data_IF_026059473296
#
_entry.id   IF_026059473296
#
_cell.length_a   1.000
_cell.length_b   1.000
_cell.length_c   1.000
_cell.angle_alpha   90.00
_cell.angle_beta   90.00
_cell.angle_gamma   90.00
#
_symmetry.space_group_name_H-M   'P 1'
#
loop_
_entity.id
_entity.type
_entity.pdbx_description
1 polymer ?
#
# COMPACT_ATOMS: atom_id res chain seq x y z
N UNK A 1 26.57 -33.78 -37.18
CA UNK A 1 25.55 -33.32 -36.07
C UNK A 1 27.11 -32.35 -34.99
N UNK A 2 26.25 -31.20 -34.80
CA UNK A 2 27.06 -30.28 -33.84
C UNK A 2 25.89 -30.42 -32.69
N UNK A 3 26.33 -30.87 -31.69
CA UNK A 3 26.18 -31.18 -30.13
C UNK A 3 25.60 -29.61 -29.22
N UNK A 4 24.55 -29.45 -29.31
CA UNK A 4 24.52 -28.17 -28.61
C UNK A 4 24.23 -28.44 -27.41
N UNK A 5 25.41 -28.08 -26.54
CA UNK A 5 25.49 -28.45 -25.02
C UNK A 5 23.91 -27.50 -24.10
N UNK A 6 23.26 -27.72 -23.72
CA UNK A 6 22.42 -26.76 -23.14
C UNK A 6 23.43 -26.46 -21.85
N UNK A 7 23.16 -25.58 -21.48
CA UNK A 7 23.58 -24.51 -20.57
C UNK A 7 22.72 -24.42 -19.89
N UNK A 8 22.73 -25.17 -18.84
CA UNK A 8 21.81 -25.70 -17.63
C UNK A 8 22.20 -24.15 -16.54
N UNK A 9 21.43 -23.69 -16.45
CA UNK A 9 21.43 -22.32 -15.94
C UNK A 9 21.74 -22.23 -14.40
N UNK A 10 22.49 -21.66 -13.52
CA UNK A 10 23.15 -22.23 -12.17
C UNK A 10 22.11 -21.72 -11.24
N UNK A 11 20.80 -22.17 -11.57
CA UNK A 11 19.76 -21.55 -10.73
C UNK A 11 19.33 -23.20 -10.20
N UNK A 12 19.33 -23.97 -11.12
CA UNK A 12 18.48 -25.43 -10.93
C UNK A 12 20.15 -26.55 -10.08
N UNK A 13 21.35 -25.91 -10.46
CA UNK A 13 22.34 -26.35 -9.54
C UNK A 13 22.38 -26.13 -7.92
N UNK A 14 22.00 -24.83 -7.35
CA UNK A 14 22.22 -24.33 -6.30
C UNK A 14 20.91 -24.91 -5.70
N UNK A 15 19.28 -25.27 -6.26
CA UNK A 15 18.16 -25.65 -6.02
C UNK A 15 18.33 -26.94 -5.58
N UNK A 16 19.26 -27.73 -5.84
CA UNK A 16 19.35 -28.75 -5.64
C UNK A 16 19.86 -29.32 -4.22
N UNK A 17 21.05 -28.28 -4.08
CA UNK A 17 21.53 -28.61 -2.71
C UNK A 17 20.44 -28.35 -1.50
N UNK A 18 19.33 -28.00 -1.68
CA UNK A 18 18.49 -28.11 -0.56
C UNK A 18 17.10 -28.95 -0.31
N UNK A 19 17.21 -30.05 -1.51
CA UNK A 19 15.80 -30.35 -1.91
C UNK A 19 14.96 -30.26 -2.50
N UNK A 20 15.03 -28.90 -3.24
CA UNK A 20 13.67 -28.91 -3.92
C UNK A 20 13.10 -29.11 -5.47
N UNK A 21 12.44 -29.99 -5.25
CA UNK A 21 11.30 -30.26 -6.14
C UNK A 21 10.09 -29.31 -6.79
N UNK A 22 9.60 -29.41 -7.48
CA UNK A 22 9.02 -28.10 -8.08
C UNK A 22 7.54 -29.28 -8.29
N UNK A 23 6.70 -29.27 -8.13
CA UNK A 23 5.01 -29.49 -8.00
C UNK A 23 3.93 -28.20 -7.77
N UNK A 24 3.52 -27.73 -8.41
CA UNK A 24 2.12 -26.85 -8.14
C UNK A 24 1.10 -27.87 -8.51
N UNK A 25 0.00 -27.82 -7.69
CA UNK A 25 -1.52 -28.83 -7.68
C UNK A 25 -2.10 -27.19 -7.16
N UNK A 26 -3.67 -27.52 -7.31
CA UNK A 26 -4.63 -26.48 -6.86
C UNK A 26 -5.28 -26.84 -5.62
N UNK A 27 -5.06 -27.71 -4.71
CA UNK A 27 -5.29 -28.25 -3.54
C UNK A 27 -3.60 -28.35 -3.02
N UNK A 28 -3.82 -27.87 -1.58
CA UNK A 28 -2.28 -28.42 -0.87
C UNK A 28 -2.48 -29.94 -0.62
N UNK A 29 -0.99 -30.67 -1.16
CA UNK A 29 -1.22 -31.27 -0.47
C UNK A 29 0.28 -31.92 0.29
N UNK A 30 0.22 -33.24 1.29
CA UNK A 30 1.91 -33.03 1.61
C UNK A 30 2.75 -33.38 0.87
N UNK A 31 3.93 -33.04 1.17
CA UNK A 31 5.09 -33.00 -0.27
C UNK A 31 5.36 -32.04 -1.24
N UNK A 32 3.68 -30.86 -1.03
CA UNK A 32 3.91 -29.81 -2.19
C UNK A 32 4.83 -28.86 -1.82
N UNK A 33 5.56 -28.17 -2.81
CA UNK A 33 6.26 -26.97 -2.42
C UNK A 33 6.28 -26.09 -3.59
N UNK A 34 6.80 -24.86 -3.47
CA UNK A 34 7.51 -23.65 -4.20
C UNK A 34 8.32 -22.88 -4.03
N UNK A 35 9.31 -22.39 -4.56
CA UNK A 35 10.38 -21.91 -4.33
C UNK A 35 9.88 -20.34 -5.02
N UNK A 36 10.32 -19.17 -3.91
CA UNK A 36 10.47 -17.93 -4.45
C UNK A 36 11.87 -17.03 -4.58
N UNK A 37 12.28 -16.36 -5.47
CA UNK A 37 13.09 -15.65 -5.63
C UNK A 37 13.09 -14.39 -5.21
N UNK A 38 13.87 -13.53 -4.37
CA UNK A 38 13.83 -12.31 -3.88
C UNK A 38 15.14 -11.60 -4.09
N UNK A 39 15.36 -10.09 -3.50
CA UNK A 39 16.53 -9.45 -3.82
C UNK A 39 17.36 -10.21 -2.47
N UNK A 40 18.34 -10.60 -2.68
CA UNK A 40 19.45 -10.91 -1.70
C UNK A 40 18.74 -12.36 -0.86
N UNK A 41 17.94 -13.03 -0.98
CA UNK A 41 17.45 -14.13 -0.53
C UNK A 41 16.97 -15.39 -1.21
N UNK A 42 16.59 -16.60 -1.63
CA UNK A 42 15.85 -17.45 -1.86
C UNK A 42 14.63 -17.86 -0.40
N UNK A 43 13.55 -18.35 -0.57
CA UNK A 43 12.47 -18.83 0.46
C UNK A 43 12.35 -20.54 -0.55
N UNK A 44 11.92 -21.36 0.61
CA UNK A 44 10.88 -22.15 0.25
C UNK A 44 9.59 -22.48 1.05
N UNK A 45 8.70 -22.38 0.68
CA UNK A 45 7.13 -22.94 0.94
C UNK A 45 7.13 -24.46 0.85
N UNK A 46 6.86 -25.36 2.15
CA UNK A 46 6.99 -26.96 1.81
C UNK A 46 5.36 -27.19 2.66
N UNK A 47 4.38 -28.24 1.97
CA UNK A 47 3.60 -28.64 2.99
C UNK A 47 4.34 -29.88 3.62
N UNK A 48 4.14 -29.71 5.00
CA UNK A 48 4.59 -31.13 5.53
C UNK A 48 3.75 -32.31 5.75
N UNK A 49 2.64 -31.50 6.09
CA UNK A 49 0.99 -32.53 6.39
C UNK A 49 -0.35 -31.72 6.27
N UNK A 50 -0.98 -32.15 5.64
CA UNK A 50 -2.54 -32.04 5.17
C UNK A 50 -3.51 -33.11 5.91
N UNK A 51 -4.28 -32.79 7.46
CA UNK A 51 -4.77 -33.74 8.03
C UNK A 51 -5.70 -32.99 9.46
N UNK A 52 -7.02 -33.52 9.38
CA UNK A 52 -8.17 -32.75 10.36
C UNK A 52 -8.60 -31.75 10.09
N UNK A 53 -8.28 -30.77 8.92
CA UNK A 53 -8.90 -29.77 8.61
C UNK A 53 -7.90 -28.75 8.87
N UNK A 54 -6.02 -28.64 9.24
CA UNK A 54 -4.75 -28.44 9.22
C UNK A 54 -4.26 -28.46 7.93
N UNK A 55 -3.42 -27.26 8.00
CA UNK A 55 -2.54 -27.91 7.15
C UNK A 55 -1.13 -27.61 8.04
N UNK A 56 0.11 -27.93 7.52
CA UNK A 56 1.50 -27.94 8.40
C UNK A 56 2.75 -27.39 7.22
N UNK A 57 2.98 -26.19 7.21
CA UNK A 57 3.91 -25.81 6.93
C UNK A 57 5.25 -25.58 6.86
N UNK A 58 6.70 -25.70 6.65
CA UNK A 58 7.99 -25.67 6.60
C UNK A 58 8.14 -24.47 6.02
N UNK A 59 8.45 -23.24 6.08
CA UNK A 59 9.47 -22.36 5.06
C UNK A 59 10.83 -22.21 5.54
N UNK A 60 11.49 -22.52 4.79
CA UNK A 60 13.57 -22.11 4.63
C UNK A 60 13.64 -21.49 3.71
N UNK A 61 14.48 -20.35 4.49
CA UNK A 61 15.21 -19.20 4.14
C UNK A 61 16.63 -19.25 4.38
N UNK A 62 16.89 -18.74 2.19
CA UNK A 62 18.72 -18.88 2.34
C UNK A 62 18.49 -17.98 1.97
N UNK A 63 19.54 -17.13 2.80
CA UNK A 63 20.55 -16.04 1.98
C UNK A 63 21.03 -15.66 1.02
N UNK A 64 21.18 -15.50 0.36
CA UNK A 64 21.97 -15.71 -1.20
C UNK A 64 22.38 -13.90 -1.39
N UNK A 65 22.63 -13.21 -0.38
CA UNK A 65 23.40 -12.10 -0.41
C UNK A 65 24.90 -12.43 0.30
N UNK A 66 25.85 -10.94 0.18
CA UNK A 66 27.28 -11.21 0.55
C UNK A 66 27.07 -10.61 2.44
N UNK A 67 26.12 -10.35 2.68
CA UNK A 67 26.02 -9.94 3.97
C UNK A 67 24.92 -10.83 4.78
N UNK A 68 25.24 -10.53 6.03
CA UNK A 68 24.19 -11.31 6.87
C UNK A 68 22.91 -10.68 7.07
N UNK A 69 21.85 -11.63 7.00
CA UNK A 69 20.32 -11.58 7.33
C UNK A 69 20.55 -11.34 8.59
N UNK A 70 19.79 -10.24 9.81
CA UNK A 70 19.14 -9.72 10.80
C UNK A 70 18.02 -10.06 11.03
N UNK A 71 17.59 -10.60 12.37
CA UNK A 71 16.33 -10.90 12.58
C UNK A 71 14.86 -10.87 11.32
N UNK A 72 15.34 -11.78 11.05
CA UNK A 72 14.28 -12.43 9.46
C UNK A 72 12.78 -12.35 9.70
N UNK A 73 12.34 -12.00 8.43
CA UNK A 73 10.51 -12.05 8.61
C UNK A 73 10.19 -12.35 7.82
N UNK A 74 9.41 -12.82 7.09
CA UNK A 74 8.79 -13.81 6.53
C UNK A 74 6.97 -13.25 6.21
N UNK A 75 6.55 -12.95 4.96
CA UNK A 75 5.12 -12.55 4.80
C UNK A 75 4.83 -12.97 3.48
N UNK A 76 3.37 -13.65 3.65
CA UNK A 76 2.52 -14.42 2.73
C UNK A 76 1.27 -14.18 2.44
N UNK A 77 0.61 -14.16 1.57
CA UNK A 77 -0.71 -14.37 1.85
C UNK A 77 -1.28 -15.68 2.16
N UNK A 78 -2.28 -15.90 3.14
CA UNK A 78 -2.65 -16.92 3.98
C UNK A 78 -4.17 -16.60 4.25
N UNK A 79 -5.38 -17.43 4.05
CA UNK A 79 -6.57 -17.36 4.59
C UNK A 79 -7.11 -18.04 6.04
N UNK A 80 -6.09 -19.01 6.11
CA UNK A 80 -5.88 -19.80 7.13
C UNK A 80 -6.03 -19.45 8.70
N UNK A 81 -6.77 -19.67 9.92
CA UNK A 81 -5.60 -18.85 10.89
C UNK A 81 -4.41 -19.78 11.70
N UNK A 82 -3.67 -18.79 11.85
CA UNK A 82 -2.05 -19.55 12.23
C UNK A 82 -2.71 -20.38 13.71
N UNK A 83 -2.38 -21.38 14.05
CA UNK A 83 -2.82 -21.82 15.39
C UNK A 83 -1.40 -21.93 16.39
N UNK A 84 0.01 -22.55 15.78
CA UNK A 84 0.98 -22.49 15.92
C UNK A 84 2.04 -22.43 15.40
N UNK A 85 2.98 -21.73 15.59
CA UNK A 85 4.71 -21.32 15.09
C UNK A 85 5.53 -22.10 15.98
N UNK A 86 6.70 -22.97 15.20
CA UNK A 86 8.03 -23.02 15.56
C UNK A 86 9.36 -22.41 15.05
N UNK A 87 10.46 -22.26 15.82
CA UNK A 87 11.33 -21.75 15.18
C UNK A 87 10.87 -20.47 15.15
N UNK A 88 10.00 -19.73 15.16
CA UNK A 88 9.72 -18.25 14.83
C UNK A 88 8.64 -17.44 15.80
N UNK A 89 8.08 -16.80 15.62
CA UNK A 89 6.23 -15.84 16.10
C UNK A 89 6.29 -15.49 15.01
N UNK A 90 4.40 -15.35 15.24
CA UNK A 90 3.68 -14.97 14.68
C UNK A 90 3.28 -13.20 15.13
N UNK A 91 3.44 -12.45 13.74
CA UNK A 91 3.71 -10.70 13.75
C UNK A 91 2.45 -9.58 13.63
N UNK A 92 2.26 -10.67 12.48
CA UNK A 92 0.34 -9.89 11.83
C UNK A 92 -0.62 -10.28 13.15
N UNK A 93 -1.67 -9.16 13.00
CA UNK A 93 -2.56 -9.17 13.72
C UNK A 93 -3.44 -10.40 12.83
N UNK A 94 -4.58 -10.49 13.80
CA UNK A 94 -5.29 -11.18 13.17
C UNK A 94 -6.29 -11.10 12.20
N UNK A 95 -6.87 -9.93 12.08
CA UNK A 95 -7.54 -9.57 10.92
C UNK A 95 -7.31 -9.09 9.47
N UNK A 96 -5.51 -9.84 8.77
CA UNK A 96 -5.18 -8.90 8.03
C UNK A 96 -4.82 -10.86 6.97
N UNK A 97 -5.59 -10.54 5.31
CA UNK A 97 -4.96 -11.41 4.41
C UNK A 97 -3.41 -12.16 4.62
N UNK A 98 -2.69 -10.98 4.90
CA UNK A 98 -1.35 -11.26 5.16
C UNK A 98 -0.63 -11.84 6.45
N UNK A 99 0.12 -12.75 6.42
CA UNK A 99 0.87 -13.01 7.60
C UNK A 99 2.31 -12.49 7.48
N UNK A 100 2.16 -12.35 8.84
CA UNK A 100 4.05 -12.26 9.16
C UNK A 100 4.46 -13.00 10.37
N UNK A 101 5.20 -13.87 10.22
CA UNK A 101 6.39 -14.81 10.37
C UNK A 101 8.11 -14.48 11.03
N UNK A 102 8.45 -14.03 12.16
CA UNK A 102 9.69 -13.51 12.38
C UNK A 102 10.31 -14.21 13.05
N UNK A 103 11.49 -14.11 13.42
CA UNK A 103 12.62 -14.69 14.28
C UNK A 103 11.68 -14.78 15.84
N UNK A 104 12.01 -15.68 16.42
CA UNK A 104 11.83 -16.25 17.71
C UNK A 104 12.58 -15.24 18.64
N UNK A 105 13.87 -14.65 18.65
CA UNK A 105 15.14 -14.23 18.88
C UNK A 105 16.12 -15.32 19.11
N UNK A 106 16.23 -16.40 18.69
CA UNK A 106 17.00 -17.76 18.93
C UNK A 106 17.95 -17.97 17.35
N UNK A 107 17.33 -17.58 16.68
CA UNK A 107 17.73 -17.76 15.07
C UNK A 107 17.49 -16.64 14.40
N UNK A 108 17.84 -15.18 14.87
CA UNK A 108 17.12 -13.97 13.91
C UNK A 108 19.01 -14.10 13.17
N UNK A 109 19.56 -14.58 13.20
CA UNK A 109 20.79 -14.53 12.36
C UNK A 109 21.00 -15.11 11.49
N UNK A 110 21.48 -15.44 9.67
CA UNK A 110 21.19 -16.20 8.69
C UNK A 110 22.88 -15.67 8.14
N UNK A 111 23.52 -16.43 7.89
CA UNK A 111 25.26 -15.56 7.25
C UNK A 111 24.99 -16.02 5.92
N UNK A 112 26.10 -15.41 5.31
CA UNK A 112 25.86 -15.83 3.76
C UNK A 112 25.53 -17.16 3.23
N UNK A 113 24.90 -17.28 2.34
CA UNK A 113 24.52 -19.02 2.08
C UNK A 113 24.20 -19.39 3.05
N UNK A 114 23.92 -19.14 4.50
CA UNK A 114 23.18 -20.40 4.91
C UNK A 114 21.40 -20.35 5.05
N UNK A 115 20.79 -21.14 5.48
CA UNK A 115 19.64 -21.12 5.80
C UNK A 115 19.30 -20.95 6.70
N UNK A 116 17.78 -20.95 7.26
CA UNK A 116 17.01 -20.88 8.63
C UNK A 116 15.75 -21.49 8.48
N UNK A 117 14.84 -22.22 9.30
CA UNK A 117 13.45 -22.95 8.53
C UNK A 117 13.08 -22.49 9.80
N UNK A 118 11.44 -22.37 9.46
CA UNK A 118 10.52 -22.44 10.57
C UNK A 118 9.22 -22.79 10.27
N UNK A 119 8.15 -23.40 11.48
CA UNK A 119 6.78 -24.19 10.87
C UNK A 119 5.95 -23.63 11.57
N UNK A 120 4.71 -23.89 10.52
CA UNK A 120 3.38 -23.39 11.52
C UNK A 120 2.43 -23.87 10.69
N UNK A 121 1.58 -24.24 12.07
CA UNK A 121 0.08 -24.76 11.92
C UNK A 121 -1.14 -23.87 10.89
N UNK A 122 -1.57 -24.07 10.33
CA UNK A 122 -3.07 -23.15 9.70
C UNK A 122 -4.32 -24.46 9.93
N UNK A 123 -5.59 -23.44 10.58
CA UNK A 123 -6.74 -24.18 9.72
C UNK A 123 -6.98 -23.66 8.57
N UNK A 124 -7.38 -25.01 7.85
CA UNK A 124 -7.95 -25.36 6.51
C UNK A 124 -8.53 -26.14 6.39
N UNK A 125 -10.06 -25.78 6.39
CA UNK A 125 -11.32 -26.31 6.60
C UNK A 125 -11.52 -26.32 5.29
N UNK A 126 -11.65 -28.06 4.86
CA UNK A 126 -11.60 -28.57 3.13
C UNK A 126 -10.79 -28.72 2.25
N UNK A 127 -9.66 -28.00 2.95
CA UNK A 127 -8.25 -28.30 2.14
C UNK A 127 -8.45 -27.27 1.07
N UNK A 128 -9.10 -26.13 1.49
CA UNK A 128 -8.90 -25.03 0.09
C UNK A 128 -7.75 -24.12 0.30
N UNK A 129 -7.04 -24.42 1.04
CA UNK A 129 -5.79 -23.37 0.95
C UNK A 129 -4.90 -23.65 0.07
N UNK A 130 -4.28 -22.27 -0.82
CA UNK A 130 -3.21 -22.94 -1.39
C UNK A 130 -1.79 -22.20 -0.98
N UNK A 131 -1.04 -23.00 -2.09
CA UNK A 131 0.27 -22.52 -1.94
C UNK A 131 0.60 -20.70 -2.32
N UNK A 132 0.87 -19.94 -1.23
CA UNK A 132 1.02 -18.41 -1.75
C UNK A 132 1.59 -17.98 -2.83
N UNK A 133 0.48 -17.31 -3.99
CA UNK A 133 1.38 -16.71 -5.25
C UNK A 133 2.78 -16.02 -4.92
N UNK A 134 2.98 -15.43 -3.98
CA UNK A 134 4.49 -14.50 -3.59
C UNK A 134 4.51 -14.80 -1.86
N UNK A 135 5.92 -14.67 -1.40
CA UNK A 135 6.79 -15.08 -0.44
C UNK A 135 7.58 -13.60 -0.25
N UNK A 136 7.42 -12.72 0.39
CA UNK A 136 8.36 -11.54 0.64
C UNK A 136 9.04 -11.42 2.13
N UNK A 137 10.67 -11.59 2.32
CA UNK A 137 11.07 -12.08 3.26
C UNK A 137 11.65 -10.06 3.53
N UNK A 138 11.50 -9.53 4.87
CA UNK A 138 12.03 -8.66 5.43
C UNK A 138 13.13 -9.38 6.19
N UNK A 139 13.76 -8.57 6.21
CA UNK A 139 14.99 -8.55 7.59
C UNK A 139 15.84 -7.30 7.54
N UNK A 140 16.33 -6.99 8.39
CA UNK A 140 17.65 -6.03 8.56
C UNK A 140 18.27 -6.20 6.88
N UNK A 141 17.76 -6.42 5.85
CA UNK A 141 18.92 -6.07 4.57
C UNK A 141 18.59 -4.97 4.54
N UNK A 142 19.97 -4.65 4.11
CA UNK A 142 20.58 -3.43 3.93
C UNK A 142 20.20 -2.84 2.33
N UNK A 143 19.22 -2.44 3.01
CA UNK A 143 18.22 -2.07 1.09
C UNK A 143 17.30 -0.86 1.91
N UNK A 144 17.33 0.49 1.07
CA UNK A 144 17.04 1.64 1.33
C UNK A 144 15.68 0.82 0.47
N UNK A 145 14.48 1.79 1.09
CA UNK A 145 13.08 1.86 0.73
C UNK A 145 13.16 2.82 -0.85
N UNK A 146 12.27 2.27 -1.74
CA UNK A 146 12.16 3.54 -3.01
C UNK A 146 10.55 5.05 -2.05
N UNK A 147 10.94 5.73 -2.89
CA UNK A 147 9.96 6.98 -2.58
C UNK A 147 8.46 6.65 -2.74
N UNK A 148 8.20 5.73 -3.89
CA UNK A 148 7.08 5.58 -3.83
C UNK A 148 6.52 4.20 -2.99
N UNK A 149 7.69 3.41 -2.24
CA UNK A 149 7.34 2.53 -1.14
C UNK A 149 7.01 3.81 -0.08
N UNK A 150 7.47 4.28 0.16
CA UNK A 150 7.78 4.98 1.68
C UNK A 150 6.74 6.02 1.88
N UNK A 151 6.14 6.57 0.48
CA UNK A 151 4.62 7.42 0.23
C UNK A 151 2.99 6.05 0.76
N UNK A 152 3.49 5.09 0.06
CA UNK A 152 2.55 4.02 -0.29
C UNK A 152 2.71 3.20 1.79
N UNK A 153 3.68 3.59 2.16
CA UNK A 153 3.55 3.27 3.53
C UNK A 153 3.09 4.40 4.38
N UNK A 154 2.99 5.79 4.01
CA UNK A 154 2.83 6.43 4.68
C UNK A 154 0.95 6.78 4.81
N UNK A 155 0.45 6.27 3.24
CA UNK A 155 -0.93 6.12 3.07
C UNK A 155 -1.44 4.88 3.50
N UNK A 156 -1.07 3.66 3.65
CA UNK A 156 -1.24 3.15 4.69
C UNK A 156 -1.22 2.80 6.07
N UNK A 157 -0.58 3.52 6.75
CA UNK A 157 -0.14 4.41 8.20
C UNK A 157 -1.48 4.91 8.70
N UNK A 158 -1.56 6.05 7.60
CA UNK A 158 -2.76 6.99 8.12
C UNK A 158 -4.17 6.45 7.66
N UNK A 159 -4.31 5.19 7.24
CA UNK A 159 -5.63 4.65 7.39
C UNK A 159 -5.73 3.73 8.38
N UNK A 160 -4.71 3.15 8.65
CA UNK A 160 -4.89 2.78 9.82
C UNK A 160 -4.70 3.73 11.52
N UNK A 161 -4.60 4.48 11.26
CA UNK A 161 -4.20 5.99 12.35
C UNK A 161 -5.91 6.62 12.04
N UNK A 162 -6.49 6.37 11.17
CA UNK A 162 -8.07 7.50 10.73
C UNK A 162 -8.86 5.90 11.63
N UNK A 163 -8.68 4.61 11.45
CA UNK A 163 -9.84 3.77 11.81
C UNK A 163 -8.99 4.12 13.29
N UNK A 164 -7.84 4.34 13.81
CA UNK A 164 -7.75 4.45 15.48
C UNK A 164 -8.44 5.53 15.81
N UNK A 165 -8.38 6.47 15.36
CA UNK A 165 -8.98 7.78 15.50
C UNK A 165 -10.73 7.42 15.63
N UNK A 166 -11.04 7.02 14.88
CA UNK A 166 -12.53 6.74 15.04
C UNK A 166 -13.10 5.56 15.61
N UNK A 167 -12.57 4.56 16.15
CA UNK A 167 -12.54 3.62 17.32
C UNK A 167 -12.79 4.75 18.86
N UNK A 168 -11.67 5.78 18.94
CA UNK A 168 -11.35 6.48 20.08
C UNK A 168 -12.43 7.50 20.07
N UNK A 169 -12.82 7.99 19.27
CA UNK A 169 -14.17 8.74 18.71
C UNK A 169 -15.19 8.04 19.49
N UNK A 170 -15.56 6.81 18.99
CA UNK A 170 -16.83 6.30 19.45
C UNK A 170 -16.39 5.89 20.86
N UNK A 171 -15.52 5.83 21.95
CA UNK A 171 -15.55 5.72 22.91
C UNK A 171 -15.25 7.16 23.21
N UNK A 172 -15.55 8.08 22.87
CA UNK A 172 -15.66 9.55 23.29
C UNK A 172 -14.29 10.54 23.54
N UNK A 173 -13.23 10.03 23.33
CA UNK A 173 -11.98 10.62 23.28
C UNK A 173 -12.00 11.49 21.88
N UNK A 174 -11.78 12.09 22.31
CA UNK A 174 -11.21 13.73 20.58
C UNK A 174 -10.22 13.45 19.87
N UNK A 175 -10.06 14.29 18.83
CA UNK A 175 -8.95 14.10 18.19
C UNK A 175 -7.78 14.64 19.27
N UNK A 176 -8.18 16.13 19.59
CA UNK A 176 -7.22 16.85 20.30
C UNK A 176 -7.00 15.89 21.67
N UNK A 177 -7.71 15.35 22.17
CA UNK A 177 -7.06 14.17 23.48
C UNK A 177 -6.34 13.10 23.02
N UNK A 178 -6.31 12.36 21.92
CA UNK A 178 -5.62 11.31 21.46
C UNK A 178 -3.89 11.99 21.28
N UNK A 179 -3.97 13.19 20.94
CA UNK A 179 -2.31 13.54 20.82
C UNK A 179 -2.01 13.66 22.25
N UNK A 180 -2.86 15.02 23.73
CA UNK A 180 -2.49 14.44 24.84
C UNK A 180 -2.19 14.02 25.66
N UNK A 181 -2.53 12.73 25.59
CA UNK A 181 -3.29 11.65 26.08
C UNK A 181 -2.03 11.10 26.07
N UNK A 182 -1.17 11.07 24.87
CA UNK A 182 -0.15 9.86 24.60
C UNK A 182 -0.92 8.62 24.12
N UNK A 183 -1.99 8.86 23.06
CA UNK A 183 -2.19 7.53 22.52
C UNK A 183 -1.23 7.54 20.92
N UNK A 184 -0.62 8.54 20.35
CA UNK A 184 0.20 8.65 19.60
C UNK A 184 1.89 8.91 20.54
N UNK A 185 2.21 8.75 21.51
CA UNK A 185 3.24 9.46 22.31
C UNK A 185 4.42 9.13 21.71
N UNK A 186 4.72 7.77 21.15
CA UNK A 186 6.08 7.55 20.36
C UNK A 186 5.98 7.96 18.95
N UNK A 187 5.02 8.19 18.33
CA UNK A 187 4.46 8.24 17.03
C UNK A 187 4.58 9.54 16.48
N UNK A 188 4.52 10.64 18.01
CA UNK A 188 4.02 12.19 17.66
C UNK A 188 5.67 12.79 18.01
N UNK A 189 6.16 11.63 18.75
CA UNK A 189 7.84 12.27 19.02
C UNK A 189 8.61 12.94 18.40
N UNK A 190 9.36 13.66 18.37
CA UNK A 190 10.80 14.36 17.83
C UNK A 190 11.71 12.92 16.29
N UNK A 191 12.00 12.26 17.27
CA UNK A 191 12.13 11.36 16.37
C UNK A 191 11.21 10.12 15.36
N UNK A 192 9.83 10.12 15.93
CA UNK A 192 9.18 9.51 15.39
C UNK A 192 9.17 7.75 16.41
N UNK A 193 8.43 7.22 15.66
CA UNK A 193 8.53 5.81 16.36
C UNK A 193 9.42 5.04 15.51
N UNK A 194 10.31 4.37 16.11
CA UNK A 194 11.06 3.51 15.49
C UNK A 194 10.45 2.56 15.20
N UNK A 195 10.20 1.70 13.83
CA UNK A 195 10.11 0.42 12.88
C UNK A 195 10.96 -0.55 13.02
N UNK A 196 10.29 -1.73 13.00
CA UNK A 196 11.11 -2.81 12.73
C UNK A 196 11.25 -4.00 13.97
N UNK A 197 11.64 -5.45 13.31
CA UNK A 197 10.98 -6.86 13.99
C UNK A 197 11.49 -6.75 15.52
N UNK A 198 12.59 -5.97 16.16
CA UNK A 198 13.39 -5.97 16.79
C UNK A 198 12.57 -4.75 18.14
N UNK A 199 11.72 -3.78 17.40
CA UNK A 199 11.15 -2.91 17.99
C UNK A 199 10.23 -2.84 19.52
N UNK A 200 10.54 -2.96 20.77
CA UNK A 200 9.94 -3.45 21.28
C UNK A 200 8.42 -2.38 21.74
N UNK A 201 7.56 -2.69 21.21
CA UNK A 201 6.43 -1.77 21.25
C UNK A 201 5.81 -1.40 22.69
N UNK A 202 5.34 0.20 23.24
CA UNK A 202 5.16 0.64 24.65
C UNK A 202 3.69 0.17 24.13
N UNK A 203 3.20 0.37 23.05
CA UNK A 203 1.28 -0.17 23.27
C UNK A 203 1.15 -0.40 21.61
N UNK A 204 -0.52 -1.47 22.58
CA UNK A 204 -0.97 -1.80 21.17
C UNK A 204 -0.73 -1.17 20.09
N UNK A 205 -0.93 0.08 19.84
CA UNK A 205 -0.98 1.39 18.60
C UNK A 205 0.17 1.27 18.42
N UNK A 206 1.44 1.83 18.93
CA UNK A 206 3.04 1.32 18.49
C UNK A 206 2.96 -0.20 17.77
N UNK A 207 2.21 -1.08 17.94
CA UNK A 207 2.32 -2.65 17.49
C UNK A 207 1.70 -2.31 16.25
N UNK A 208 0.87 -2.18 16.36
CA UNK A 208 -0.22 -2.14 15.14
C UNK A 208 0.01 -1.02 13.48
N UNK A 209 0.80 -0.56 13.88
CA UNK A 209 1.17 0.83 12.98
C UNK A 209 2.86 0.20 12.68
N UNK A 210 3.39 -0.86 13.76
CA UNK A 210 4.84 -1.40 13.13
C UNK A 210 4.58 -2.43 12.33
N UNK A 211 3.16 -2.96 12.25
CA UNK A 211 2.77 -4.27 11.65
C UNK A 211 2.39 -3.37 10.23
N UNK A 212 1.77 -2.48 10.05
CA UNK A 212 1.21 -1.86 8.60
C UNK A 212 2.61 -1.37 8.00
N UNK A 213 3.42 -0.67 8.75
CA UNK A 213 4.67 -0.07 8.35
C UNK A 213 6.09 -1.57 7.77
N UNK A 214 6.08 -2.66 8.17
CA UNK A 214 6.29 -3.52 8.15
C UNK A 214 6.25 -4.56 6.76
N UNK A 215 4.78 -4.07 5.99
CA UNK A 215 4.32 -4.89 5.15
C UNK A 215 4.47 -3.99 3.86
N UNK A 216 4.92 -2.48 4.05
CA UNK A 216 4.98 -1.59 2.98
C UNK A 216 6.83 -1.17 2.88
N UNK A 217 7.23 -1.40 3.71
CA UNK A 217 8.66 -0.54 3.98
C UNK A 217 9.56 -1.44 4.87
N UNK A 218 10.79 -1.46 4.79
CA UNK A 218 11.61 -2.74 5.47
C UNK A 218 13.29 -1.87 5.40
N UNK A 219 13.72 -2.62 7.34
CA UNK A 219 14.98 -1.68 7.72
C UNK A 219 14.77 -0.72 8.84
N UNK A 220 15.62 -0.03 8.75
CA UNK A 220 15.76 1.15 9.55
C UNK A 220 14.40 2.00 9.45
N UNK A 221 13.81 2.26 9.89
CA UNK A 221 12.54 3.57 9.40
C UNK A 221 11.83 3.75 10.37
N UNK A 222 11.65 5.31 10.74
CA UNK A 222 11.08 5.81 11.34
C UNK A 222 9.39 6.12 10.95
N UNK A 223 8.39 6.28 11.51
CA UNK A 223 6.96 6.66 11.10
C UNK A 223 6.76 8.12 12.06
N UNK A 224 6.69 8.94 11.91
CA UNK A 224 5.56 10.35 12.25
C UNK A 224 4.41 10.65 12.58
N UNK A 225 3.49 10.81 13.01
CA UNK A 225 1.90 10.88 13.08
C UNK A 225 1.81 12.38 13.71
N UNK A 226 1.57 13.56 12.76
CA UNK A 226 1.47 14.82 13.13
C UNK A 226 0.17 15.64 12.73
N UNK A 227 -0.25 16.65 13.66
CA UNK A 227 -1.46 17.06 13.28
C UNK A 227 -1.34 18.23 12.06
N UNK A 228 -2.57 18.25 11.31
CA UNK A 228 -2.41 19.55 10.34
C UNK A 228 -3.42 20.24 10.02
N UNK A 229 -4.10 20.91 9.90
CA UNK A 229 -5.25 21.55 8.73
C UNK A 229 -5.52 21.09 7.83
N UNK A 230 -7.00 20.84 7.20
CA UNK A 230 -7.19 20.20 5.61
C UNK A 230 -8.68 21.12 5.73
N UNK A 231 -8.56 21.92 4.26
CA UNK A 231 -10.11 22.55 4.40
C UNK A 231 -10.50 23.04 5.33
N UNK A 232 -10.00 23.83 6.37
CA UNK A 232 -10.23 24.32 7.44
C UNK A 232 -10.89 23.34 8.29
N UNK A 233 -10.42 21.90 8.51
CA UNK A 233 -10.86 20.78 9.80
C UNK A 233 -9.30 20.29 9.84
N UNK A 234 -9.31 20.28 11.43
CA UNK A 234 -8.42 19.38 12.05
C UNK A 234 -7.94 17.85 11.58
N UNK A 235 -6.84 17.61 11.26
CA UNK A 235 -6.56 16.41 10.50
C UNK A 235 -5.50 16.12 10.41
N UNK A 236 -4.97 15.04 10.51
CA UNK A 236 -3.46 14.42 10.44
C UNK A 236 -2.33 14.46 9.30
N UNK A 237 -1.58 13.96 9.47
CA UNK A 237 -0.67 13.38 8.26
C UNK A 237 0.35 12.53 9.15
N UNK A 238 0.98 11.73 8.15
CA UNK A 238 1.70 10.58 8.41
C UNK A 238 2.75 10.49 7.41
N UNK A 239 4.52 10.28 8.07
CA UNK A 239 5.56 10.35 7.81
C UNK A 239 6.14 9.44 7.87
N UNK A 240 6.87 8.77 6.65
CA UNK A 240 7.96 7.82 7.01
C UNK A 240 9.24 7.77 6.35
N UNK A 241 9.97 7.54 7.42
CA UNK A 241 11.79 8.37 7.00
C UNK A 241 12.72 6.95 6.82
N UNK A 242 12.95 6.63 5.90
CA UNK A 242 13.80 6.52 5.76
C UNK A 242 15.49 6.29 6.14
N UNK A 243 15.61 5.89 7.97
CA UNK A 243 16.66 6.47 8.57
C UNK A 243 18.06 6.24 7.67
N UNK A 244 18.32 5.32 6.77
CA UNK A 244 19.47 5.26 6.04
C UNK A 244 19.99 6.67 4.87
N UNK A 245 18.51 6.68 4.22
CA UNK A 245 18.88 7.64 2.87
C UNK A 245 18.08 9.05 3.52
N UNK A 246 17.65 9.55 4.60
CA UNK A 246 17.05 10.21 5.37
C UNK A 246 15.50 11.03 4.19
N UNK A 247 15.43 9.95 3.24
CA UNK A 247 14.04 10.07 2.36
C UNK A 247 13.11 10.00 3.21
N UNK A 248 12.07 10.53 3.04
CA UNK A 248 10.99 10.89 3.16
C UNK A 248 9.63 10.93 2.40
N UNK A 249 8.85 9.80 2.83
CA UNK A 249 7.23 10.19 2.38
C UNK A 249 6.23 10.44 2.98
N UNK A 250 5.25 11.18 2.58
CA UNK A 250 4.18 11.66 3.51
C UNK A 250 3.03 11.53 2.54
N UNK A 251 1.61 11.35 3.61
CA UNK A 251 0.61 11.29 3.43
C UNK A 251 -0.60 12.30 4.49
N UNK A 252 -1.58 12.75 3.80
CA UNK A 252 -1.70 12.90 2.36
C UNK A 252 -0.52 14.15 1.63
N UNK A 253 -0.74 14.09 0.70
CA UNK A 253 0.46 15.36 -0.44
C UNK A 253 1.84 14.22 -0.40
N UNK A 254 1.52 12.95 -1.36
CA UNK A 254 2.56 12.31 -1.78
C UNK A 254 3.81 13.16 -1.96
N UNK A 255 5.28 12.69 -1.30
CA UNK A 255 6.60 13.95 -2.02
C UNK A 255 7.70 13.20 -2.73
N UNK A 256 8.25 13.67 -3.36
CA UNK A 256 9.42 13.07 -4.01
C UNK A 256 10.79 12.57 -3.04
N UNK A 257 10.15 12.47 -1.71
CA UNK A 257 11.43 12.24 -0.82
C UNK A 257 11.89 13.37 0.33
N UNK A 258 11.85 14.31 0.11
CA UNK A 258 12.18 15.51 0.25
C UNK A 258 11.39 16.59 1.67
N UNK A 259 10.55 16.17 1.88
CA UNK A 259 9.53 16.82 2.46
C UNK A 259 10.21 16.94 3.93
N UNK A 260 10.17 17.61 4.74
CA UNK A 260 10.33 18.41 5.96
C UNK A 260 9.95 17.27 7.07
N UNK A 261 11.15 16.31 8.33
CA UNK A 261 10.45 15.63 9.05
C UNK A 261 9.61 16.70 9.93
N UNK A 262 8.54 15.71 10.35
CA UNK A 262 8.06 16.10 11.74
C UNK A 262 7.10 17.19 11.21
N UNK A 263 7.05 18.00 9.87
CA UNK A 263 6.10 18.58 9.69
C UNK A 263 5.10 18.68 8.22
N UNK A 264 3.94 19.11 8.06
CA UNK A 264 3.40 18.86 6.69
C UNK A 264 3.44 19.48 5.85
N UNK A 265 4.86 18.99 4.77
CA UNK A 265 5.07 19.79 3.78
C UNK A 265 4.28 19.87 2.45
N UNK A 266 3.91 20.72 2.44
CA UNK A 266 2.59 20.83 1.13
C UNK A 266 3.59 21.83 0.45
N UNK A 267 5.01 22.17 0.22
CA UNK A 267 5.73 23.26 0.06
C UNK A 267 6.76 22.20 -1.27
N UNK A 268 7.11 20.74 -0.67
CA UNK A 268 7.32 19.78 -1.69
C UNK A 268 6.63 19.41 -3.42
N UNK A 269 7.47 19.35 -4.05
CA UNK A 269 7.08 18.48 -4.89
C UNK A 269 6.34 16.94 -4.88
N UNK A 270 5.54 17.05 -5.78
CA UNK A 270 4.33 16.24 -5.58
C UNK A 270 4.42 14.29 -6.47
N UNK A 271 4.83 14.07 -6.03
CA UNK A 271 5.31 12.24 -6.90
C UNK A 271 3.57 11.97 -7.33
N UNK A 272 4.25 11.95 -8.50
CA UNK A 272 3.60 11.14 -9.30
C UNK A 272 3.96 10.57 -10.56
N UNK A 273 3.15 9.06 -10.73
CA UNK A 273 4.03 8.22 -11.67
C UNK A 273 2.59 7.45 -11.39
N UNK A 274 1.72 7.66 -12.35
CA UNK A 274 -0.05 7.39 -12.04
C UNK A 274 -0.21 5.77 -12.79
N UNK A 275 -0.18 4.74 -13.10
CA UNK A 275 -0.65 3.58 -14.12
C UNK A 275 -2.48 4.48 -14.14
N UNK A 276 -1.91 4.35 -15.72
CA UNK A 276 -3.08 3.91 -16.65
C UNK A 276 -4.82 3.64 -16.06
N UNK A 277 -4.02 2.18 -15.26
CA UNK A 277 -5.86 1.94 -14.21
C UNK A 277 -6.39 2.86 -13.19
N UNK A 278 -5.06 3.54 -12.73
CA UNK A 278 -5.59 4.86 -11.67
C UNK A 278 -6.10 5.95 -12.80
N UNK A 279 -5.32 6.28 -13.86
CA UNK A 279 -5.72 7.39 -14.43
C UNK A 279 -7.02 7.56 -15.10
N UNK A 280 -7.62 6.41 -14.96
CA UNK A 280 -8.76 5.80 -15.78
C UNK A 280 -9.99 5.70 -14.78
N UNK A 281 -9.88 5.22 -13.20
CA UNK A 281 -10.31 5.43 -12.35
C UNK A 281 -10.82 7.01 -11.70
N UNK A 282 -9.75 7.74 -11.69
CA UNK A 282 -9.68 9.08 -11.66
C UNK A 282 -10.54 9.91 -12.95
N UNK A 283 -10.43 9.64 -13.87
CA UNK A 283 -11.03 9.66 -14.98
C UNK A 283 -12.52 9.67 -14.63
N UNK A 284 -13.44 8.51 -14.46
CA UNK A 284 -14.68 7.73 -13.93
C UNK A 284 -14.93 8.88 -12.48
N UNK A 285 -14.18 9.01 -11.15
CA UNK A 285 -14.60 9.52 -10.31
C UNK A 285 -15.05 11.20 -10.24
N UNK A 286 -14.14 11.62 -11.63
CA UNK A 286 -14.26 13.51 -11.61
C UNK A 286 -15.25 13.22 -12.77
N UNK A 287 -15.62 12.53 -13.54
CA UNK A 287 -17.16 12.11 -14.59
C UNK A 287 -18.12 12.43 -13.24
N UNK A 288 -18.42 11.45 -12.13
CA UNK A 288 -19.23 11.37 -11.13
C UNK A 288 -19.55 12.69 -10.51
N UNK A 289 -18.53 13.35 -10.25
CA UNK A 289 -18.46 14.30 -9.96
C UNK A 289 -19.05 15.82 -10.74
N UNK A 290 -18.91 15.68 -11.92
CA UNK A 290 -19.40 16.77 -12.78
C UNK A 290 -20.73 15.86 -13.17
N UNK A 291 -20.90 15.02 -13.32
CA UNK A 291 -22.54 14.52 -13.53
C UNK A 291 -23.56 14.93 -12.17
N UNK A 292 -23.20 14.82 -11.21
CA UNK A 292 -23.53 15.11 -9.68
C UNK A 292 -23.85 16.34 -9.47
N UNK A 293 -22.73 17.11 -9.60
CA UNK A 293 -22.92 18.45 -9.38
C UNK A 293 -24.49 19.30 -10.87
N UNK A 294 -23.75 18.82 -11.87
CA UNK A 294 -25.04 19.55 -13.08
C UNK A 294 -26.28 18.73 -13.18
N UNK A 295 -26.34 17.90 -11.99
CA UNK A 295 -27.87 17.22 -11.62
C UNK A 295 -28.02 18.14 -10.30
N UNK A 296 -27.26 18.13 -9.82
CA UNK A 296 -27.59 19.20 -8.21
C UNK A 296 -27.92 20.45 -8.80
N UNK A 297 -27.64 21.25 -10.04
CA UNK A 297 -28.22 22.47 -10.56
C UNK A 297 -29.77 22.50 -11.39
N UNK A 298 -29.90 21.44 -11.36
CA UNK A 298 -31.01 21.22 -12.52
C UNK A 298 -32.35 20.64 -10.92
N UNK A 299 -32.13 20.53 -10.07
CA UNK A 299 -32.65 20.16 -9.02
C UNK A 299 -32.99 21.80 -8.47
N UNK A 300 -31.74 22.33 -8.67
CA UNK A 300 -32.44 23.90 -8.10
C UNK A 300 -33.21 24.93 -9.17
N UNK A 301 -33.60 23.99 -9.92
CA UNK A 301 -34.48 25.03 -11.04
C UNK A 301 -33.64 25.44 -12.07
N UNK A 302 -32.18 25.07 -12.37
CA UNK A 302 -31.48 25.74 -13.16
C UNK A 302 -32.23 25.02 -14.70
N UNK A 303 -32.51 25.36 -15.81
CA UNK A 303 -32.63 24.95 -17.38
C UNK A 303 -31.44 24.43 -17.92
N UNK A 304 -31.66 23.33 -18.40
CA UNK A 304 -30.35 22.65 -19.03
C UNK A 304 -29.67 23.67 -20.10
N UNK A 305 -30.00 24.91 -20.52
CA UNK A 305 -29.49 25.57 -21.64
C UNK A 305 -28.40 26.96 -20.51
N UNK A 306 -29.43 27.43 -19.65
CA UNK A 306 -28.68 28.09 -18.38
C UNK A 306 -27.39 26.98 -17.82
N UNK A 307 -27.63 26.04 -17.81
CA UNK A 307 -26.21 25.34 -17.22
C UNK A 307 -24.95 25.55 -18.13
N UNK A 308 -25.35 25.18 -19.54
CA UNK A 308 -24.85 25.34 -20.61
C UNK A 308 -23.79 26.45 -20.81
N UNK A 309 -24.71 27.49 -21.05
CA UNK A 309 -24.09 28.97 -21.40
C UNK A 309 -23.23 29.63 -19.80
N UNK A 310 -23.57 28.75 -19.00
CA UNK A 310 -22.66 29.79 -17.69
C UNK A 310 -21.77 28.54 -17.58
N UNK A 311 -21.71 27.19 -17.57
CA UNK A 311 -20.58 26.35 -17.35
C UNK A 311 -18.99 27.35 -17.90
N UNK A 312 -18.14 28.21 -16.97
CA UNK A 312 -17.23 28.15 -16.98
C UNK A 312 -16.53 27.60 -15.49
N UNK A 313 -15.53 26.39 -16.71
CA UNK A 313 -14.58 25.80 -15.26
C UNK A 313 -13.22 25.29 -15.79
N UNK A 314 -12.12 25.41 -14.87
CA UNK A 314 -10.90 25.09 -15.53
C UNK A 314 -10.47 23.65 -16.32
N UNK A 315 -11.73 22.72 -15.48
CA UNK A 315 -11.47 21.51 -16.60
C UNK A 315 -11.92 21.74 -17.48
N UNK A 316 -12.59 22.35 -18.00
CA UNK A 316 -13.04 22.52 -19.86
C UNK A 316 -11.95 23.29 -20.51
N UNK A 317 -11.11 23.86 -20.04
CA UNK A 317 -10.23 24.68 -20.41
C UNK A 317 -9.42 23.95 -21.27
N UNK A 318 -8.74 24.17 -22.08
CA UNK A 318 -7.27 23.98 -22.97
C UNK A 318 -5.95 23.66 -21.54
N UNK A 319 -5.99 24.27 -20.73
CA UNK A 319 -4.99 23.78 -19.54
C UNK A 319 -5.64 22.75 -18.62
N UNK A 320 -6.90 22.70 -18.44
CA UNK A 320 -7.21 21.34 -17.59
C UNK A 320 -7.21 22.22 -16.32
N UNK A 321 -8.31 21.23 -15.27
CA UNK A 321 -7.57 21.31 -14.05
C UNK A 321 -6.65 20.59 -13.32
N UNK A 322 -5.71 21.55 -12.84
CA UNK A 322 -4.75 21.29 -12.14
C UNK A 322 -5.23 20.61 -10.38
N UNK A 323 -5.05 19.11 -9.95
CA UNK A 323 -5.59 18.67 -9.06
C UNK A 323 -4.66 18.96 -8.02
N UNK A 324 -5.07 19.70 -6.92
CA UNK A 324 -3.70 20.45 -5.92
C UNK A 324 -4.12 20.46 -4.23
N UNK A 325 -3.45 20.36 -3.36
CA UNK A 325 -4.17 20.13 -2.34
C UNK A 325 -4.03 21.70 -1.84
N UNK A 326 -3.59 22.68 -2.23
CA UNK A 326 -3.36 24.31 -1.87
C UNK A 326 -4.49 24.66 -2.64
N UNK A 327 -4.88 24.26 -3.30
CA UNK A 327 -6.01 25.19 -4.73
C UNK A 327 -7.34 25.36 -3.75
N UNK A 328 -7.74 26.45 -3.68
CA UNK A 328 -9.25 26.62 -3.52
C UNK A 328 -9.75 27.17 -4.74
N UNK A 329 -10.37 26.08 -5.13
CA UNK A 329 -11.30 26.21 -6.08
C UNK A 329 -13.02 26.53 -5.74
N UNK A 330 -14.26 26.65 -6.61
CA UNK A 330 -15.23 26.79 -6.38
C UNK A 330 -15.99 25.87 -7.62
N UNK A 331 -17.43 26.45 -7.40
CA UNK A 331 -18.34 25.44 -8.49
C UNK A 331 -17.92 24.00 -8.88
N UNK A 332 -17.67 23.15 -10.28
CA UNK A 332 -17.38 21.99 -10.27
C UNK A 332 -15.86 21.42 -10.10
N UNK A 333 -14.96 22.62 -10.18
CA UNK A 333 -13.50 22.29 -9.73
C UNK A 333 -13.04 22.08 -8.28
N UNK A 334 -13.78 22.68 -7.75
CA UNK A 334 -13.97 22.31 -6.24
C UNK A 334 -14.55 21.02 -5.77
N UNK A 335 -15.35 20.47 -6.60
CA UNK A 335 -15.91 19.13 -6.47
C UNK A 335 -14.91 17.97 -7.04
N UNK A 336 -14.52 18.53 -8.05
CA UNK A 336 -13.31 17.73 -8.70
C UNK A 336 -12.40 17.56 -7.77
N UNK A 337 -11.26 18.44 -7.36
CA UNK A 337 -10.51 18.63 -6.42
C UNK A 337 -10.76 18.07 -5.23
N UNK A 338 -11.79 18.19 -4.75
CA UNK A 338 -11.76 17.63 -3.40
C UNK A 338 -12.09 16.08 -2.98
N UNK A 339 -12.40 15.50 -4.34
CA UNK A 339 -12.24 14.18 -4.25
C UNK A 339 -11.35 13.80 -4.68
N UNK A 340 -10.31 14.14 -5.86
CA UNK A 340 -9.42 13.47 -5.96
C UNK A 340 -7.98 13.84 -5.48
N UNK A 341 -7.96 15.13 -4.62
CA UNK A 341 -6.74 15.40 -3.95
C UNK A 341 -5.95 14.78 -3.17
N UNK A 342 -6.27 14.24 -2.48
CA UNK A 342 -5.90 12.80 -1.80
C UNK A 342 -5.24 11.52 -2.22
N UNK A 343 -5.10 11.19 -3.43
CA UNK A 343 -5.22 9.95 -4.14
C UNK A 343 -4.13 10.32 -5.26
N UNK A 344 -4.69 11.85 -5.92
CA UNK A 344 -4.26 11.87 -7.12
C UNK A 344 -4.12 13.16 -7.90
N UNK A 345 -3.59 13.98 -6.34
CA UNK A 345 -2.94 15.16 -6.49
C UNK A 345 -1.61 15.21 -7.62
N UNK A 346 -2.09 16.48 -8.35
CA UNK A 346 -0.86 16.84 -9.45
C UNK A 346 -1.49 16.19 -10.68
N UNK A 347 -2.63 15.00 -10.71
CA UNK A 347 -3.13 15.00 -12.50
C UNK A 347 -3.42 16.27 -12.79
N UNK A 348 -3.40 16.29 -14.00
CA UNK A 348 -4.86 17.44 -15.16
C UNK A 348 -5.97 16.79 -15.08
N UNK A 349 -6.89 16.97 -14.95
CA UNK A 349 -8.22 16.95 -15.27
C UNK A 349 -8.61 17.83 -16.56
N UNK A 350 -9.33 16.76 -17.19
CA UNK A 350 -9.87 17.79 -18.55
C UNK A 350 -11.61 17.20 -18.32
N UNK A 351 -12.49 18.23 -19.02
CA UNK A 351 -13.61 17.33 -19.18
C UNK A 351 -14.09 18.05 -20.86
N UNK A 352 -14.54 17.16 -21.52
CA UNK A 352 -14.48 17.94 -22.80
C UNK A 352 -15.42 18.29 -23.08
N UNK A 353 -16.58 19.31 -23.77
CA UNK A 353 -17.81 19.95 -24.48
C UNK A 353 -19.14 19.19 -23.84
N UNK A 354 -19.56 19.62 -22.81
CA UNK A 354 -21.32 19.41 -22.23
C UNK A 354 -22.08 19.37 -23.13
N UNK A 355 -22.55 18.51 -23.88
CA UNK A 355 -23.92 18.65 -24.21
C UNK A 355 -25.18 18.05 -23.87
N UNK A 356 -26.38 18.50 -24.10
CA UNK A 356 -27.53 18.08 -23.34
C UNK A 356 -28.32 17.32 -25.14
N UNK A 357 -28.58 16.71 -24.59
CA UNK A 357 -30.06 15.63 -25.50
C UNK A 357 -31.06 15.35 -24.80
N UNK A 358 -30.84 14.44 -24.25
CA UNK A 358 -31.71 13.40 -23.01
C UNK A 358 -30.82 13.75 -21.77
N UNK A 359 -30.10 13.69 -21.85
CA UNK A 359 -29.05 13.83 -20.16
C UNK A 359 -27.64 14.36 -20.90
N UNK A 360 -26.87 14.64 -19.58
CA UNK A 360 -25.39 15.70 -19.88
C UNK A 360 -24.97 14.42 -20.72
N UNK A 361 -23.85 14.72 -21.69
CA UNK A 361 -22.89 14.23 -22.11
C UNK A 361 -21.72 15.04 -22.10
N UNK A 362 -20.78 14.05 -21.71
CA UNK A 362 -18.95 14.34 -21.56
C UNK A 362 -18.19 13.69 -21.76
N UNK A 363 -17.11 13.39 -21.80
CA UNK A 363 -15.89 12.53 -21.57
C UNK A 363 -15.03 13.54 -20.69
N UNK A 364 -14.54 12.31 -19.54
CA UNK A 364 -13.44 13.44 -18.71
C UNK A 364 -12.01 12.46 -19.34
N UNK A 365 -11.32 13.13 -19.57
CA UNK A 365 -9.81 12.67 -19.43
C UNK A 365 -8.98 12.88 -18.27
N UNK A 366 -8.02 12.16 -17.89
CA UNK A 366 -6.91 12.55 -16.77
C UNK A 366 -5.40 12.73 -17.24
N UNK A 367 -4.76 13.09 -16.90
CA UNK A 367 -3.42 12.90 -17.51
C UNK A 367 -2.43 13.45 -16.40
N UNK A 368 -1.62 12.04 -16.53
CA UNK A 368 -0.01 12.33 -15.41
C UNK A 368 0.65 13.18 -16.11
N UNK A 369 1.33 14.30 -15.92
CA UNK A 369 2.05 15.58 -16.58
C UNK A 369 3.65 14.80 -16.58
N UNK A 370 3.73 14.34 -15.07
CA UNK A 370 5.43 13.60 -15.58
C UNK A 370 5.59 12.87 -16.38
N UNK A 371 4.77 11.86 -17.03
CA UNK A 371 4.67 10.82 -17.77
C UNK A 371 4.22 10.88 -18.93
N UNK A 372 3.34 11.86 -19.49
CA UNK A 372 2.22 11.74 -20.61
C UNK A 372 0.98 11.22 -21.06
N UNK A 373 1.07 9.78 -19.83
CA UNK A 373 -0.05 8.77 -19.40
C UNK A 373 -1.40 9.64 -19.95
N UNK A 374 -2.34 8.81 -20.02
CA UNK A 374 -3.82 9.62 -19.83
C UNK A 374 -4.56 8.33 -19.60
N UNK A 375 -5.83 8.71 -19.04
CA UNK A 375 -6.76 8.17 -18.74
C UNK A 375 -8.49 8.40 -19.07
N UNK A 376 -9.19 8.20 -19.57
CA UNK A 376 -10.79 8.41 -20.31
C UNK A 376 -11.62 7.73 -19.59
N UNK A 377 -13.12 8.22 -19.07
CA UNK A 377 -14.02 7.59 -19.12
C UNK A 377 -15.22 8.59 -20.27
N UNK A 378 -16.06 7.50 -20.49
CA UNK A 378 -16.80 8.28 -21.29
C UNK A 378 -17.87 7.31 -20.88
N UNK A 379 -19.12 7.98 -20.46
CA UNK A 379 -20.36 6.72 -20.77
C UNK A 379 -21.28 6.76 -22.02
N UNK A 380 -20.88 5.05 -22.59
CA UNK A 380 -21.77 5.02 -23.78
C UNK A 380 -22.99 4.94 -23.12
N UNK A 381 -24.08 5.17 -23.93
CA UNK A 381 -25.57 5.01 -24.00
C UNK A 381 -25.53 3.60 -23.96
N UNK A 382 -25.72 2.54 -22.55
CA UNK A 382 -26.07 1.60 -22.31
C UNK A 382 -27.64 1.45 -21.19
N UNK A 383 -28.54 2.56 -21.09
CA UNK A 383 -29.98 2.43 -20.55
C UNK A 383 -30.73 2.86 -21.38
N UNK A 384 -30.93 2.13 -22.71
CA UNK A 384 -32.25 1.56 -23.07
C UNK A 384 -33.24 1.00 -22.12
N UNK A 385 -34.58 1.86 -21.33
CA UNK A 385 -35.70 1.16 -21.11
C UNK A 385 -36.19 1.16 -22.24
#
# INVERSE_FOLDING_TARGET
MKSFKKIISGVTALALACGLSLSASAELKAGDSKAYKGTGYMAKYEVLSVKDGKSTVKVTLKNTSKKKINNWAVRFVNYGNIESVKNGKLFSPDYWMFRIIKDDGTNGSVAPNECVSFSFTMTDPGNSSDIPEGITVYSDLDKSNSVKDLNKTAFACYNGIDQILNDYKAKGVSFDECFKNGVFANLNSKDGMKTGFNYRYKTEIDREINAVVSMFARGNISVYVGRTEIDGKDSCFVQVRDNRTGKIGQYPHRTQGEATWGTFDLDTPVYTNYSESQLRSAASHAYDCVAGYLYDLMKEGQDYQSILENIDFQAGSDEGLKIDMKASYDGVDKVINDELKYLEEGMIVYVSEITYRNYFRFTVQTKDPATGKTGQYSYQDSIIC
#
